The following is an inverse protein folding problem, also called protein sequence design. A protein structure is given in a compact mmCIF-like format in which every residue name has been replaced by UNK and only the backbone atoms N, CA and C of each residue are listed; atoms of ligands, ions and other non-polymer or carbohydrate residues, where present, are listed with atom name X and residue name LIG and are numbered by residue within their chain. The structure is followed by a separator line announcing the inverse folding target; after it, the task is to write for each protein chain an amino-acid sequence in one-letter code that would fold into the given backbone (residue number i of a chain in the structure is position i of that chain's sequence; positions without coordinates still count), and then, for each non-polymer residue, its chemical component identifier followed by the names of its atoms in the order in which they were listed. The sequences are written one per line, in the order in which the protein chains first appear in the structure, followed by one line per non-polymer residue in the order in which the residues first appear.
data_IF_698798199127
#
_entry.id   IF_698798199127
#
_cell.length_a   1.000
_cell.length_b   1.000
_cell.length_c   1.000
_cell.angle_alpha   90.00
_cell.angle_beta   90.00
_cell.angle_gamma   90.00
#
_symmetry.space_group_name_H-M   'P 1'
#
loop_
_entity.id
_entity.type
_entity.pdbx_description
1 polymer ?
#
# COMPACT_ATOMS: atom_id res chain seq x y z
N UNK A 1 19.88 -12.85 -5.91
CA UNK A 1 18.94 -13.78 -4.95
C UNK A 1 17.21 -13.33 -4.79
N UNK A 2 16.57 -14.40 -5.25
CA UNK A 2 15.05 -14.30 -5.40
C UNK A 2 14.90 -13.93 -4.27
N UNK A 3 14.16 -13.49 -3.57
CA UNK A 3 14.22 -12.71 -2.68
C UNK A 3 12.36 -13.56 -2.25
N UNK A 4 11.94 -14.90 -1.76
CA UNK A 4 11.19 -15.56 -1.77
C UNK A 4 9.69 -14.86 -0.99
N UNK A 5 8.92 -14.07 -1.70
CA UNK A 5 7.97 -13.49 -1.02
C UNK A 5 7.14 -13.85 -0.05
N UNK A 6 7.10 -13.88 1.16
CA UNK A 6 6.56 -14.80 2.16
C UNK A 6 5.18 -13.88 1.98
N UNK A 7 4.08 -15.27 1.91
CA UNK A 7 2.59 -14.12 2.14
C UNK A 7 2.53 -13.82 3.43
N UNK A 8 1.94 -12.91 3.56
CA UNK A 8 1.30 -11.99 4.98
C UNK A 8 0.44 -13.62 5.65
N UNK A 9 1.11 -12.93 6.88
CA UNK A 9 0.47 -14.26 7.97
C UNK A 9 -0.95 -14.69 8.22
N UNK A 10 -1.69 -13.73 8.11
CA UNK A 10 -3.39 -13.43 8.02
C UNK A 10 -3.65 -13.86 7.09
N UNK A 11 -3.18 -14.02 5.64
CA UNK A 11 -3.65 -14.33 4.52
C UNK A 11 -3.46 -15.99 4.55
N UNK A 12 -1.91 -16.12 5.22
CA UNK A 12 -1.51 -17.75 4.61
C UNK A 12 -2.27 -18.29 5.66
N UNK A 13 -2.40 -18.11 6.99
CA UNK A 13 -3.42 -18.44 8.12
C UNK A 13 -4.99 -18.48 7.71
N UNK A 14 -5.61 -17.22 6.83
CA UNK A 14 -7.36 -17.86 6.09
C UNK A 14 -7.20 -18.80 5.15
N UNK A 15 -6.38 -18.78 4.40
CA UNK A 15 -6.18 -19.60 3.13
C UNK A 15 -5.65 -21.25 3.82
N UNK A 16 -5.49 -21.33 4.95
CA UNK A 16 -4.95 -22.86 5.37
C UNK A 16 -5.90 -23.49 6.43
N UNK A 17 -6.75 -22.32 6.71
CA UNK A 17 -8.21 -22.45 7.52
C UNK A 17 -9.53 -22.96 6.86
N UNK A 18 -9.04 -22.42 5.49
CA UNK A 18 -10.33 -22.38 4.51
C UNK A 18 -9.79 -23.91 4.32
N UNK A 19 -8.81 -24.61 4.59
CA UNK A 19 -8.41 -25.73 4.23
C UNK A 19 -9.06 -27.25 4.98
N UNK A 20 -8.76 -26.20 6.15
CA UNK A 20 -9.73 -27.47 7.32
C UNK A 20 -8.84 -27.32 8.21
N UNK A 21 -7.39 -27.11 7.81
CA UNK A 21 -6.98 -26.84 9.10
C UNK A 21 -6.98 -26.20 11.22
N UNK A 22 -6.48 -27.19 11.40
CA UNK A 22 -6.85 -26.98 12.82
C UNK A 22 -6.20 -25.38 13.64
N UNK A 23 -7.58 -25.25 14.32
CA UNK A 23 -7.02 -23.47 14.66
C UNK A 23 -5.60 -23.52 15.31
N UNK A 24 -6.02 -24.06 16.33
CA UNK A 24 -4.35 -24.25 17.64
C UNK A 24 -3.41 -24.69 16.62
N UNK A 25 -3.24 -25.09 15.23
CA UNK A 25 -2.28 -25.78 14.75
C UNK A 25 -1.65 -24.50 14.46
N UNK A 26 -2.27 -23.20 13.54
CA UNK A 26 -2.12 -22.57 12.72
C UNK A 26 -1.71 -21.28 13.92
N UNK A 27 -2.55 -21.23 14.82
CA UNK A 27 -1.83 -20.06 15.71
C UNK A 27 -0.69 -20.17 16.22
N UNK A 28 -0.81 -21.82 16.41
CA UNK A 28 1.29 -22.15 16.83
C UNK A 28 2.02 -21.87 15.74
N UNK A 29 1.91 -22.17 14.75
CA UNK A 29 2.32 -22.00 13.62
C UNK A 29 3.09 -20.32 13.55
N UNK A 30 2.30 -19.70 13.62
CA UNK A 30 2.00 -18.27 13.52
C UNK A 30 2.54 -17.50 14.67
N UNK A 31 2.49 -17.76 15.49
CA UNK A 31 2.22 -17.48 17.19
C UNK A 31 1.40 -16.70 17.06
N UNK A 32 -0.13 -16.87 16.85
CA UNK A 32 -1.42 -15.96 17.27
C UNK A 32 -1.73 -16.73 17.90
N UNK A 33 -2.39 -15.57 19.19
CA UNK A 33 -3.66 -16.18 19.95
C UNK A 33 -4.82 -16.53 19.35
N UNK A 34 -5.44 -17.42 20.12
CA UNK A 34 -6.85 -18.24 19.61
C UNK A 34 -8.01 -17.16 19.18
N UNK A 35 -7.97 -16.38 20.10
CA UNK A 35 -9.05 -15.09 19.80
C UNK A 35 -8.49 -14.50 18.18
N UNK A 36 -7.38 -14.31 17.80
CA UNK A 36 -7.09 -13.48 16.51
C UNK A 36 -7.21 -14.40 15.13
N UNK A 37 -7.13 -16.21 15.90
CA UNK A 37 -7.19 -16.67 15.16
C UNK A 37 -8.81 -17.13 14.71
N UNK A 38 -9.38 -17.31 15.59
CA UNK A 38 -11.22 -17.19 15.45
C UNK A 38 -11.75 -16.09 14.77
N UNK A 39 -11.24 -14.78 15.00
CA UNK A 39 -11.26 -13.41 14.23
C UNK A 39 -10.61 -13.43 12.88
N UNK A 40 -9.97 -13.84 12.42
CA UNK A 40 -9.73 -14.44 10.66
C UNK A 40 -10.45 -15.09 10.45
N UNK A 41 -11.34 -16.49 11.05
CA UNK A 41 -11.69 -17.53 10.34
C UNK A 41 -12.78 -16.25 10.56
N UNK A 42 -13.75 -15.78 11.02
CA UNK A 42 -14.68 -15.11 10.86
C UNK A 42 -15.18 -13.97 9.71
N UNK A 43 -13.86 -13.25 9.70
CA UNK A 43 -13.38 -12.37 8.80
C UNK A 43 -13.20 -12.48 7.70
N UNK A 44 -12.53 -14.00 6.87
CA UNK A 44 -12.51 -14.38 6.19
C UNK A 44 -13.05 -13.91 4.58
N UNK A 45 -13.78 -13.65 3.97
CA UNK A 45 -14.66 -12.95 3.38
C UNK A 45 -14.40 -11.45 3.27
N UNK A 46 -14.14 -10.90 4.37
CA UNK A 46 -13.92 -9.60 3.88
C UNK A 46 -12.58 -9.21 4.46
N UNK A 47 -11.51 -10.31 5.10
CA UNK A 47 -10.05 -9.47 3.93
C UNK A 47 -10.19 -10.05 2.49
N UNK A 48 -10.20 -11.30 2.12
CA UNK A 48 -10.57 -11.82 0.59
C UNK A 48 -11.08 -10.38 -0.49
N UNK A 49 -11.94 -9.50 0.09
CA UNK A 49 -12.40 -8.32 -0.59
C UNK A 49 -11.37 -7.49 -0.25
N UNK A 50 -10.61 -7.35 0.99
CA UNK A 50 -9.65 -5.88 1.07
C UNK A 50 -8.35 -6.25 0.44
N UNK A 51 -8.44 -7.54 0.29
CA UNK A 51 -6.95 -8.03 -0.61
C UNK A 51 -7.34 -7.93 -2.31
N UNK A 52 -8.41 -7.97 -2.49
CA UNK A 52 -8.32 -7.85 -3.88
C UNK A 52 -8.65 -6.72 -4.18
N UNK A 53 -9.03 -6.24 -3.46
CA UNK A 53 -9.43 -4.22 -3.64
C UNK A 53 -8.10 -3.57 -3.70
N UNK A 54 -7.10 -4.29 -2.58
CA UNK A 54 -5.57 -3.52 -2.46
C UNK A 54 -4.59 -3.80 -3.26
N UNK A 55 -5.58 -4.98 -4.61
CA UNK A 55 -3.88 -5.87 -4.98
C UNK A 55 -3.17 -5.01 -6.17
N UNK A 56 -4.44 -4.21 -6.55
CA UNK A 56 -3.85 -3.62 -7.92
C UNK A 56 -3.40 -2.62 -7.30
N UNK A 57 -2.53 -2.01 -6.61
CA UNK A 57 -1.24 -0.84 -6.45
C UNK A 57 -0.70 -1.46 -5.71
N UNK A 58 -0.63 -2.28 -4.50
CA UNK A 58 0.55 -2.11 -3.16
C UNK A 58 0.73 -3.58 -2.82
N UNK A 59 1.09 -4.78 -3.35
CA UNK A 59 1.04 -6.29 -2.83
C UNK A 59 2.59 -5.85 -2.21
N UNK A 60 3.70 -5.06 -1.96
CA UNK A 60 4.84 -5.31 -1.41
C UNK A 60 4.85 -5.15 0.31
N UNK A 61 3.59 -4.12 0.86
CA UNK A 61 3.64 -3.92 2.04
C UNK A 61 2.53 -4.02 2.99
N UNK A 62 1.36 -4.95 2.81
CA UNK A 62 -0.08 -5.00 3.43
C UNK A 62 -0.14 -5.32 4.50
N UNK A 63 1.08 -5.79 5.29
CA UNK A 63 0.49 -6.54 6.61
C UNK A 63 0.11 -4.73 7.42
N UNK A 64 0.86 -3.98 7.33
CA UNK A 64 1.12 -2.79 8.06
C UNK A 64 -0.50 -1.79 8.14
N UNK A 65 -1.57 -1.88 9.28
CA UNK A 65 -2.42 -0.91 8.28
C UNK A 65 -2.08 -0.15 7.93
N UNK A 66 -2.69 0.28 6.57
CA UNK A 66 -1.79 1.38 5.91
C UNK A 66 -2.25 2.49 6.05
N UNK A 67 -0.93 3.62 6.26
CA UNK A 67 -1.77 5.17 7.24
C UNK A 67 -2.66 5.66 6.25
N UNK A 68 -3.72 6.34 6.90
CA UNK A 68 -4.70 7.00 6.14
C UNK A 68 -4.28 8.02 5.18
N UNK A 69 -3.10 9.01 5.50
CA UNK A 69 -2.41 10.44 5.24
C UNK A 69 -1.41 9.54 3.91
N UNK A 70 -0.91 8.47 4.06
CA UNK A 70 0.37 7.69 3.25
C UNK A 70 -0.87 7.01 1.94
N UNK A 71 -1.69 6.67 1.87
CA UNK A 71 -2.65 6.37 1.08
C UNK A 71 -3.43 7.57 0.38
N UNK A 72 -4.29 8.67 0.79
CA UNK A 72 -4.22 9.84 0.37
C UNK A 72 -3.22 10.60 -0.64
N UNK A 73 -2.03 10.44 0.18
CA UNK A 73 -0.70 11.30 -0.40
C UNK A 73 -0.76 10.40 -2.13
N UNK A 74 -0.70 9.05 -1.87
CA UNK A 74 0.14 7.84 -2.86
C UNK A 74 -1.21 7.80 -4.63
N UNK A 75 -2.43 8.45 -3.63
CA UNK A 75 -3.21 8.47 -4.68
C UNK A 75 -3.01 9.85 -5.39
N UNK A 76 -2.97 11.05 -4.53
CA UNK A 76 -2.85 12.34 -4.98
C UNK A 76 -1.46 12.39 -5.89
N UNK A 77 -0.23 11.89 -6.11
CA UNK A 77 1.03 11.61 -6.49
C UNK A 77 0.19 10.79 -7.51
N UNK A 78 -0.35 9.35 -7.64
CA UNK A 78 -0.61 8.95 -8.98
C UNK A 78 -1.41 10.14 -10.22
N UNK A 79 -2.42 10.15 -9.83
CA UNK A 79 -3.22 11.51 -10.55
C UNK A 79 -2.12 12.39 -10.80
N UNK A 80 -1.62 13.00 -10.05
CA UNK A 80 -0.37 14.11 -10.60
C UNK A 80 0.75 13.99 -11.51
N UNK A 81 0.96 12.54 -11.31
CA UNK A 81 1.75 11.80 -12.33
C UNK A 81 0.97 11.75 -13.75
N UNK A 82 0.10 10.48 -13.80
CA UNK A 82 -0.93 11.05 -15.01
C UNK A 82 -1.14 12.36 -15.78
N UNK A 83 -1.37 13.54 -15.21
CA UNK A 83 -1.30 14.46 -15.28
C UNK A 83 -0.12 15.22 -16.16
N UNK A 84 0.59 14.73 -15.62
CA UNK A 84 2.13 15.49 -15.91
C UNK A 84 2.38 14.60 -17.25
N UNK A 85 2.29 13.27 -17.50
CA UNK A 85 2.44 12.56 -18.61
C UNK A 85 1.48 12.81 -19.99
N UNK A 86 0.17 13.60 -19.39
CA UNK A 86 -0.75 14.10 -20.48
C UNK A 86 -0.36 15.56 -20.92
N UNK A 87 0.36 16.19 -19.98
CA UNK A 87 0.85 17.65 -20.82
C UNK A 87 2.38 17.01 -20.85
N UNK A 88 2.96 16.37 -21.14
CA UNK A 88 4.25 15.54 -21.61
C UNK A 88 5.27 16.19 -21.22
N UNK A 89 4.81 16.53 -19.68
CA UNK A 89 6.23 17.05 -18.66
C UNK A 89 6.71 15.38 -18.30
N UNK A 90 8.25 15.90 -18.69
CA UNK A 90 8.56 14.37 -18.15
C UNK A 90 9.08 14.56 -16.28
N UNK A 91 8.45 13.48 -16.17
CA UNK A 91 8.84 13.08 -14.57
C UNK A 91 9.48 12.47 -14.70
N UNK A 92 11.13 12.63 -14.14
CA UNK A 92 12.08 11.78 -13.80
C UNK A 92 11.92 10.79 -12.86
N UNK A 93 11.48 9.43 -12.83
CA UNK A 93 11.89 8.43 -12.00
C UNK A 93 13.12 8.63 -12.03
N UNK A 94 13.65 8.47 -10.37
CA UNK A 94 15.15 8.73 -10.34
C UNK A 94 15.54 7.24 -9.99
N UNK A 95 15.57 6.46 -11.68
CA UNK A 95 16.51 5.16 -11.08
C UNK A 95 18.06 5.13 -10.18
N UNK A 96 18.63 5.07 -9.65
CA UNK A 96 19.71 4.93 -8.57
C UNK A 96 21.33 5.34 -9.33
N UNK A 97 21.00 5.92 -10.66
CA UNK A 97 22.38 5.57 -11.48
C UNK A 97 22.74 7.10 -11.90
N UNK A 98 21.68 8.39 -11.89
CA UNK A 98 22.55 9.49 -12.38
C UNK A 98 22.29 10.82 -11.33
N UNK A 99 22.97 10.58 -10.76
CA UNK A 99 23.72 12.29 -9.69
C UNK A 99 24.60 13.17 -10.93
N UNK A 100 23.64 13.75 -11.17
CA UNK A 100 24.24 15.11 -12.08
C UNK A 100 22.74 15.81 -12.19
N UNK A 101 22.74 17.39 -12.14
CA UNK A 101 22.04 18.33 -12.19
C UNK A 101 20.90 18.25 -11.39
N UNK A 102 20.86 18.50 -9.50
CA UNK A 102 19.43 19.13 -9.23
C UNK A 102 19.76 20.66 -9.37
N UNK A 103 18.71 21.04 -10.53
CA UNK A 103 18.28 22.34 -10.60
C UNK A 103 17.12 22.51 -9.78
N UNK A 104 16.88 23.40 -8.87
CA UNK A 104 15.88 23.79 -8.81
C UNK A 104 14.64 23.68 -8.66
N UNK A 105 13.52 22.75 -9.50
CA UNK A 105 12.46 23.46 -10.21
C UNK A 105 11.33 23.51 -9.00
N UNK A 106 11.81 24.83 -8.78
CA UNK A 106 10.78 25.46 -7.56
C UNK A 106 10.16 26.76 -7.99
N UNK A 107 9.84 26.54 -9.22
CA UNK A 107 9.21 28.28 -10.08
C UNK A 107 7.57 28.04 -10.64
N UNK A 108 7.37 27.20 -9.52
CA UNK A 108 5.34 27.49 -9.95
C UNK A 108 4.50 27.22 -8.57
N UNK A 109 4.90 28.00 -7.27
CA UNK A 109 3.42 28.28 -6.46
C UNK A 109 3.60 29.68 -6.70
N UNK A 110 2.32 30.00 -7.47
CA UNK A 110 1.80 31.25 -7.06
C UNK A 110 1.47 31.39 -5.59
N UNK A 111 1.74 32.22 -5.17
CA UNK A 111 0.88 32.57 -3.49
C UNK A 111 -0.41 32.63 -4.16
N UNK A 112 -0.94 31.74 -2.86
CA UNK A 112 -2.75 32.37 -2.92
C UNK A 112 -3.10 33.66 -2.32
N UNK A 113 -3.57 34.46 -3.47
CA UNK A 113 -3.56 36.21 -3.33
C UNK A 113 -5.02 35.56 -2.45
N UNK A 114 -4.50 36.08 -0.90
CA UNK A 114 -5.81 36.34 -0.26
C UNK A 114 -6.61 37.38 -0.89
N UNK A 115 -7.95 37.13 -0.77
CA UNK A 115 -8.97 38.38 -1.50
C UNK A 115 -9.53 39.18 -0.78
N UNK A 116 -9.36 40.31 -0.80
CA UNK A 116 -9.77 41.48 -0.65
C UNK A 116 -11.33 41.10 0.10
N UNK A 117 -11.59 41.54 1.48
CA UNK A 117 -12.99 41.72 1.45
C UNK A 117 -12.62 43.06 2.19
N UNK A 118 -13.51 44.11 1.45
CA UNK A 118 -14.08 45.45 1.64
C UNK A 118 -15.10 45.01 2.54
#
# INVERSE_FOLDING_TARGET
MHGSLMPSPVKTAGDRLGKGEGSTAIGKHFNLVEHTVRAIKKNEAAIRKSVISGTKLSTKFASYTRDVLLERTERAIAIWIEEQVQRRIPVKTVSSDDEGDLEPLCKRCKPLSDSDND
#
